data_IF_130821501878
#
_entry.id   IF_130821501878
#
_cell.length_a   1.000
_cell.length_b   1.000
_cell.length_c   1.000
_cell.angle_alpha   90.00
_cell.angle_beta   90.00
_cell.angle_gamma   90.00
#
_symmetry.space_group_name_H-M   'P 1'
#
loop_
_entity.id
_entity.type
_entity.pdbx_description
1 polymer ?
#
# COMPACT_ATOMS: atom_id res chain seq x y z
N UNK A 1 -4.25 12.75 6.55
CA UNK A 1 -4.14 11.78 5.39
C UNK A 1 -2.96 10.77 5.08
N UNK A 2 -3.68 9.30 4.73
CA UNK A 2 -2.40 8.17 4.74
C UNK A 2 -2.77 7.72 3.32
N UNK A 3 -1.60 7.23 3.02
CA UNK A 3 -1.36 6.50 1.65
C UNK A 3 -1.22 4.89 2.73
N UNK A 4 -1.79 4.08 1.98
CA UNK A 4 -1.31 2.03 2.22
C UNK A 4 -0.56 2.00 0.81
N UNK A 5 0.73 1.32 1.00
CA UNK A 5 1.33 0.50 0.22
C UNK A 5 0.02 -1.24 -0.05
N UNK A 6 0.66 -1.65 -0.57
CA UNK A 6 -0.06 -2.98 -0.86
C UNK A 6 -0.02 -3.95 0.01
N UNK A 7 1.22 -3.95 1.08
CA UNK A 7 1.34 -4.91 2.42
C UNK A 7 0.08 -4.36 3.06
N UNK A 8 0.07 -3.13 3.77
CA UNK A 8 -1.18 -2.74 4.16
C UNK A 8 -2.92 -2.79 3.59
N UNK A 9 -2.91 -2.80 2.53
CA UNK A 9 -4.55 -2.92 1.63
C UNK A 9 -4.80 -4.34 1.71
N UNK A 10 -3.96 -5.44 1.61
CA UNK A 10 -4.06 -6.58 1.31
C UNK A 10 -4.60 -7.44 3.02
N UNK A 11 -4.03 -7.51 4.24
CA UNK A 11 -4.87 -7.36 4.86
C UNK A 11 -6.37 -7.11 5.53
N UNK A 12 -6.62 -6.00 4.85
CA UNK A 12 -8.37 -5.74 5.14
C UNK A 12 -8.90 -6.53 4.05
N UNK A 13 -8.51 -7.51 3.42
CA UNK A 13 -9.66 -8.31 2.10
C UNK A 13 -8.97 -9.83 2.48
N UNK A 14 -7.41 -10.24 2.75
CA UNK A 14 -7.66 -11.36 3.88
C UNK A 14 -7.27 -11.49 5.22
N UNK A 15 -7.69 -12.22 5.60
CA UNK A 15 -6.94 -12.48 7.41
C UNK A 15 -5.74 -12.89 7.27
N UNK A 16 -4.99 -12.00 8.16
CA UNK A 16 -3.88 -12.09 8.51
C UNK A 16 -3.63 -11.43 10.11
N UNK A 17 -2.51 -11.35 10.18
CA UNK A 17 -1.69 -10.87 11.80
C UNK A 17 -1.95 -9.34 11.94
N UNK A 18 -1.97 -8.55 11.19
CA UNK A 18 -2.36 -7.51 11.04
C UNK A 18 -3.69 -7.16 10.34
N UNK A 19 -4.60 -7.76 10.17
CA UNK A 19 -6.22 -7.55 9.81
C UNK A 19 -6.98 -6.25 10.62
N UNK A 20 -6.91 -6.76 11.81
CA UNK A 20 -7.47 -5.93 13.08
C UNK A 20 -7.10 -4.55 13.14
N UNK A 21 -5.41 -4.43 12.79
CA UNK A 21 -4.80 -3.29 12.97
C UNK A 21 -5.64 -2.17 11.98
N UNK A 22 -5.36 -2.61 10.69
CA UNK A 22 -5.77 -1.88 8.96
C UNK A 22 -7.20 -1.53 9.53
N UNK A 23 -8.33 -2.96 9.79
CA UNK A 23 -9.61 -2.86 9.73
C UNK A 23 -9.97 -1.03 10.65
N UNK A 24 -8.90 -1.25 11.86
CA UNK A 24 -9.18 -0.09 13.02
C UNK A 24 -9.11 1.39 11.87
N UNK A 25 -7.70 1.22 11.58
CA UNK A 25 -7.10 2.22 11.24
C UNK A 25 -8.07 2.90 10.09
N UNK A 26 -8.51 2.12 9.21
CA UNK A 26 -9.34 2.53 7.90
C UNK A 26 -10.44 3.06 8.84
N UNK A 27 -11.12 2.45 9.59
CA UNK A 27 -12.54 2.93 10.21
C UNK A 27 -12.37 4.11 11.32
N UNK A 28 -10.95 4.48 11.28
CA UNK A 28 -11.39 5.80 11.93
C UNK A 28 -11.01 7.28 10.88
N UNK A 29 -10.51 6.82 9.29
CA UNK A 29 -10.39 7.90 8.24
C UNK A 29 -12.17 8.23 7.96
N UNK A 30 -11.94 9.84 8.21
CA UNK A 30 -13.39 10.53 7.45
C UNK A 30 -13.00 10.79 6.16
N UNK A 31 -12.00 10.44 5.75
CA UNK A 31 -10.99 10.85 4.11
C UNK A 31 -11.03 10.06 3.68
N UNK A 32 -11.09 9.70 1.91
CA UNK A 32 -10.65 8.75 1.53
C UNK A 32 -9.03 8.41 1.83
N UNK A 33 -8.70 6.87 1.70
CA UNK A 33 -7.31 6.67 2.01
C UNK A 33 -6.79 7.04 0.65
N UNK A 34 -5.30 6.89 0.47
CA UNK A 34 -4.89 6.88 -0.67
C UNK A 34 -4.15 5.21 -1.19
N UNK A 35 -4.30 5.29 -2.50
CA UNK A 35 -3.65 4.14 -2.77
C UNK A 35 -3.26 4.68 -4.20
N UNK A 36 -2.18 3.69 -5.03
CA UNK A 36 -1.76 4.33 -6.29
C UNK A 36 -2.51 2.87 -7.24
N UNK A 37 -2.11 3.27 -8.72
CA UNK A 37 -2.29 2.23 -10.00
C UNK A 37 -1.50 0.97 -9.89
N UNK A 38 -0.20 1.27 -8.80
CA UNK A 38 0.36 0.49 -8.90
C UNK A 38 0.03 -0.88 -7.78
N UNK A 39 -1.09 -0.59 -6.69
CA UNK A 39 -1.71 -1.48 -6.05
C UNK A 39 -2.25 -2.40 -6.70
N UNK A 40 -3.24 -1.67 -7.32
CA UNK A 40 -4.26 -2.51 -8.54
C UNK A 40 -3.33 -3.96 -8.93
N UNK A 41 -1.97 -3.50 -9.44
CA UNK A 41 -1.40 -4.83 -10.16
C UNK A 41 -1.05 -5.54 -9.32
N UNK A 42 -0.45 -5.02 -8.26
CA UNK A 42 -0.15 -5.86 -7.13
C UNK A 42 -1.08 -6.67 -6.34
N UNK A 43 -2.02 -6.51 -6.13
CA UNK A 43 -3.23 -6.95 -5.65
C UNK A 43 -3.77 -7.98 -6.56
N UNK A 44 -3.71 -7.75 -7.84
CA UNK A 44 -3.82 -8.85 -9.24
C UNK A 44 -2.58 -9.69 -8.75
N UNK A 45 -1.96 -9.64 -8.72
CA UNK A 45 -0.36 -10.33 -8.80
C UNK A 45 -0.51 -11.52 -7.55
N UNK A 46 -0.73 -10.67 -5.95
CA UNK A 46 -0.89 -11.40 -4.67
C UNK A 46 -1.85 -12.81 -4.94
N UNK A 47 -3.25 -12.23 -5.53
CA UNK A 47 -4.32 -13.26 -5.65
C UNK A 47 -3.53 -14.22 -6.46
N UNK A 48 -3.43 -13.54 -7.60
CA UNK A 48 -2.83 -14.81 -8.81
C UNK A 48 -1.52 -15.92 -8.22
N UNK A 49 -1.22 -15.29 -7.36
CA UNK A 49 0.29 -16.45 -7.07
C UNK A 49 -0.73 -17.07 -5.74
N UNK A 50 -1.70 -16.50 -4.57
CA UNK A 50 -1.92 -17.22 -3.84
C UNK A 50 -2.90 -18.35 -5.03
N UNK A 51 -3.55 -18.31 -5.71
CA UNK A 51 -4.23 -19.30 -6.48
C UNK A 51 -3.77 -20.42 -6.76
N UNK A 52 -2.13 -20.09 -7.41
CA UNK A 52 -1.46 -21.18 -7.99
C UNK A 52 -0.83 -21.72 -6.87
N UNK A 53 -0.86 -20.91 -5.96
CA UNK A 53 -0.13 -21.95 -4.76
C UNK A 53 -1.51 -22.92 -3.70
N UNK A 54 -2.45 -22.75 -4.20
CA UNK A 54 -3.56 -23.26 -3.72
C UNK A 54 -3.57 -22.49 -2.01
N UNK A 55 -3.92 -21.34 -1.81
CA UNK A 55 -4.16 -20.92 -0.85
C UNK A 55 -5.73 -20.37 -0.49
N UNK A 56 -5.70 -19.66 -2.14
CA UNK A 56 -7.20 -19.33 -2.26
C UNK A 56 -7.42 -20.54 -3.19
N UNK A 57 -8.87 -20.42 -3.70
CA UNK A 57 -9.96 -20.71 -4.74
C UNK A 57 -9.92 -19.86 -5.45
N UNK A 58 -10.62 -20.09 -6.69
CA UNK A 58 -11.07 -19.03 -8.06
C UNK A 58 -12.08 -18.24 -7.05
N UNK A 59 -13.09 -18.49 -6.91
CA UNK A 59 -14.22 -17.91 -6.42
C UNK A 59 -13.74 -17.08 -5.37
N UNK A 60 -12.76 -17.47 -4.22
CA UNK A 60 -12.26 -16.81 -3.55
C UNK A 60 -11.51 -15.20 -4.02
N UNK A 61 -10.85 -15.96 -4.72
CA UNK A 61 -9.48 -14.44 -5.66
C UNK A 61 -10.99 -13.53 -6.11
N UNK A 62 -11.73 -14.00 -6.56
CA UNK A 62 -12.58 -13.37 -7.96
C UNK A 62 -13.50 -12.64 -5.88
N UNK A 63 -13.82 -12.60 -5.19
CA UNK A 63 -14.71 -12.33 -4.30
C UNK A 63 -13.88 -10.90 -3.63
N UNK A 64 -12.37 -11.49 -3.38
CA UNK A 64 -11.38 -10.25 -2.79
C UNK A 64 -11.55 -9.11 -4.05
N UNK A 65 -11.32 -9.81 -4.88
CA UNK A 65 -11.26 -8.58 -6.12
C UNK A 65 -12.84 -7.86 -6.27
N UNK A 66 -13.58 -8.35 -6.53
CA UNK A 66 -14.73 -7.39 -6.28
C UNK A 66 -14.86 -6.50 -5.26
N UNK A 67 -14.79 -7.07 -4.14
CA UNK A 67 -14.42 -6.35 -2.47
C UNK A 67 -13.80 -4.96 -2.94
N UNK A 68 -12.40 -5.35 -3.53
CA UNK A 68 -11.43 -4.16 -3.57
C UNK A 68 -11.95 -3.47 -4.71
N UNK A 69 -12.29 -3.49 -5.63
CA UNK A 69 -12.80 -2.11 -6.47
C UNK A 69 -14.05 -1.62 -6.36
N UNK A 70 -15.05 -2.84 -5.32
CA UNK A 70 -16.23 -2.22 -4.84
C UNK A 70 -15.85 -0.84 -3.94
N UNK A 71 -14.74 -1.15 -2.90
CA UNK A 71 -14.48 -0.34 -2.29
C UNK A 71 -13.79 1.12 -2.76
N UNK A 72 -13.02 1.02 -3.91
CA UNK A 72 -12.27 2.08 -4.56
C UNK A 72 -13.83 2.54 -5.46
N UNK A 73 -14.59 2.10 -6.02
CA UNK A 73 -16.19 2.93 -6.49
C UNK A 73 -16.86 3.65 -5.80
N UNK A 74 -17.03 3.28 -4.08
CA UNK A 74 -17.41 3.87 -2.84
C UNK A 74 -16.63 5.10 -2.10
N UNK A 75 -15.50 5.25 -3.02
CA UNK A 75 -14.65 6.17 -2.32
C UNK A 75 -13.85 6.00 -1.10
N UNK A 76 -13.57 4.66 -0.59
CA UNK A 76 -13.20 4.44 0.84
C UNK A 76 -11.78 4.48 0.32
N UNK A 77 -11.10 4.01 -0.88
CA UNK A 77 -8.83 4.43 -1.48
C UNK A 77 -9.73 5.36 -2.65
N UNK A 78 -8.65 6.43 -2.71
CA UNK A 78 -8.25 7.37 -3.98
C UNK A 78 -7.15 6.78 -4.45
N UNK A 79 -7.34 6.16 -5.96
CA UNK A 79 -6.45 6.44 -7.10
C UNK A 79 -5.24 7.40 -7.17
N UNK A 80 -4.22 7.38 -7.06
CA UNK A 80 -3.12 8.57 -6.89
C UNK A 80 -2.68 7.95 -8.25
N UNK A 81 -2.72 8.75 -9.55
CA UNK A 81 -2.03 8.34 -10.50
C UNK A 81 -0.31 8.55 -10.43
N UNK A 82 0.38 7.45 -10.86
CA UNK A 82 2.36 7.40 -10.99
C UNK A 82 2.59 8.59 -11.98
N UNK A 83 3.16 9.46 -11.89
CA UNK A 83 3.79 10.69 -12.80
C UNK A 83 5.34 9.75 -12.97
N UNK A 84 5.58 10.79 -14.30
CA UNK A 84 6.93 10.85 -14.39
C UNK A 84 8.01 11.41 -13.27
N UNK A 85 7.86 12.32 -12.60
CA UNK A 85 8.36 12.91 -11.33
C UNK A 85 8.29 11.98 -10.10
N UNK A 86 7.50 10.96 -10.28
CA UNK A 86 7.36 9.98 -9.08
C UNK A 86 8.56 9.12 -9.22
N UNK A 87 8.70 8.60 -10.61
CA UNK A 87 9.94 7.70 -10.99
C UNK A 87 11.55 8.23 -10.93
N UNK A 88 11.34 9.75 -10.92
CA UNK A 88 12.81 10.38 -10.92
C UNK A 88 12.92 10.34 -9.49
N UNK A 89 11.66 10.95 -8.48
CA UNK A 89 12.38 10.65 -7.18
C UNK A 89 12.25 9.09 -6.57
N UNK A 90 11.92 7.99 -7.30
CA UNK A 90 12.36 6.69 -6.60
C UNK A 90 13.55 6.59 -6.75
N UNK A 91 13.73 6.66 -8.32
CA UNK A 91 15.13 6.71 -8.76
C UNK A 91 16.26 7.48 -8.29
N UNK A 92 15.90 8.48 -7.69
CA UNK A 92 16.77 9.82 -6.37
C UNK A 92 17.49 8.83 -5.44
N UNK A 93 15.97 8.30 -4.79
CA UNK A 93 16.56 7.82 -3.38
C UNK A 93 17.28 6.37 -3.71
N UNK A 94 16.90 5.24 -4.89
CA UNK A 94 17.73 4.03 -4.74
C UNK A 94 18.97 4.49 -5.11
N UNK A 95 19.67 5.41 -6.13
CA UNK A 95 20.48 6.02 -6.39
C UNK A 95 21.88 6.91 -5.26
N UNK A 96 20.87 7.14 -3.86
CA UNK A 96 21.74 7.44 -2.57
C UNK A 96 22.41 5.93 -2.39
N UNK A 97 22.20 5.02 -2.40
CA UNK A 97 22.61 3.27 -1.91
C UNK A 97 22.51 3.63 -0.37
N UNK A 98 21.62 4.38 0.08
CA UNK A 98 21.19 4.73 1.80
C UNK A 98 21.08 4.12 2.53
N UNK A 99 19.51 3.35 1.69
CA UNK A 99 18.60 2.29 1.91
C UNK A 99 18.78 0.87 1.48
N UNK A 100 18.13 -0.10 1.81
CA UNK A 100 17.92 -1.35 0.96
C UNK A 100 15.49 -1.29 -0.08
N UNK A 101 15.77 0.20 -0.04
CA UNK A 101 14.71 0.59 -0.62
C UNK A 101 14.30 -0.13 -1.82
N UNK A 102 13.50 -1.14 -2.42
CA UNK A 102 13.45 -1.68 -3.68
C UNK A 102 12.22 -0.71 -4.97
N UNK A 103 12.32 -0.91 -5.68
CA UNK A 103 11.65 -0.30 -7.15
C UNK A 103 10.20 -0.29 -7.03
N UNK A 104 9.68 -0.94 -6.19
CA UNK A 104 8.06 -0.67 -6.12
C UNK A 104 7.70 -0.35 -4.88
N UNK A 105 8.57 -0.30 -3.98
CA UNK A 105 8.31 0.67 -2.68
C UNK A 105 8.91 1.67 -2.81
N UNK A 106 10.11 2.11 -3.69
CA UNK A 106 10.17 3.44 -4.03
C UNK A 106 9.13 4.56 -4.51
N UNK A 107 8.47 3.67 -5.62
CA UNK A 107 7.32 4.27 -6.13
C UNK A 107 6.18 4.45 -5.33
N UNK A 108 5.63 3.62 -4.23
CA UNK A 108 4.81 4.11 -3.24
C UNK A 108 5.46 5.09 -2.26
N UNK A 109 6.70 5.04 -1.86
CA UNK A 109 7.26 6.41 -1.44
C UNK A 109 6.97 7.45 -1.47
N UNK A 110 7.28 7.35 -3.13
CA UNK A 110 6.88 8.92 -4.27
C UNK A 110 5.53 9.59 -4.17
N UNK A 111 4.70 8.35 -3.85
CA UNK A 111 3.14 8.71 -4.01
C UNK A 111 2.69 9.37 -2.60
N UNK A 112 3.51 8.81 -1.47
CA UNK A 112 2.94 9.08 -0.56
C UNK A 112 3.44 10.63 0.10
N UNK A 113 4.76 11.35 -0.26
CA UNK A 113 5.48 11.96 -0.27
C UNK A 113 4.86 13.31 -1.08
N UNK A 114 4.44 13.07 -2.00
CA UNK A 114 4.00 14.05 -3.12
C UNK A 114 2.65 14.35 -2.41
N UNK A 115 1.78 13.66 -2.15
CA UNK A 115 0.43 13.67 -1.49
C UNK A 115 0.26 14.19 0.06
N UNK A 116 1.69 14.57 0.37
CA UNK A 116 2.19 14.75 2.22
C UNK A 116 0.91 13.66 2.95
N UNK A 117 1.47 12.80 2.83
CA UNK A 117 0.05 11.65 3.46
C UNK A 117 1.55 10.98 4.21
N UNK A 118 1.16 10.09 5.16
CA UNK A 118 1.87 9.17 6.09
C UNK A 118 1.57 8.07 5.45
N UNK A 119 2.61 7.64 5.13
CA UNK A 119 3.00 5.99 4.39
C UNK A 119 2.52 4.74 5.73
N UNK A 120 1.13 4.03 5.24
CA UNK A 120 1.13 3.09 6.26
C UNK A 120 1.66 1.56 5.64
N UNK A 121 2.49 1.02 6.09
CA UNK A 121 3.26 -0.30 5.95
C UNK A 121 3.30 -0.75 6.55
N UNK A 122 3.33 -2.51 6.25
CA UNK A 122 3.43 -3.52 7.04
C UNK A 122 4.75 -4.06 6.67
N UNK A 123 5.43 -3.32 5.99
CA UNK A 123 7.02 -3.78 5.06
C UNK A 123 8.15 -2.94 6.26
N UNK A 124 8.85 -3.27 7.63
CA UNK A 124 9.57 -2.28 7.89
C UNK A 124 10.69 -1.77 7.10
N UNK A 125 11.46 -2.49 6.25
CA UNK A 125 12.31 -2.26 5.39
C UNK A 125 11.91 -0.86 4.51
N UNK A 126 10.55 -0.89 3.91
CA UNK A 126 10.13 0.33 3.16
C UNK A 126 10.01 1.29 4.61
N UNK A 127 8.96 1.21 5.71
CA UNK A 127 9.07 2.16 6.91
C UNK A 127 10.32 2.66 7.34
N UNK A 128 11.99 2.28 7.35
CA UNK A 128 13.23 2.56 7.66
C UNK A 128 13.45 3.98 6.73
N UNK A 129 13.19 3.08 5.41
CA UNK A 129 13.77 4.03 4.58
C UNK A 129 12.98 5.37 4.43
N UNK A 130 11.50 5.18 4.78
CA UNK A 130 10.66 6.37 4.44
C UNK A 130 11.24 7.32 5.72
N UNK A 131 11.13 6.64 6.73
CA UNK A 131 12.08 7.54 8.05
C UNK A 131 13.56 7.83 7.52
N UNK A 132 14.44 7.44 6.94
CA UNK A 132 15.50 7.88 6.97
C UNK A 132 15.49 9.54 5.75
N UNK A 133 14.70 9.29 4.92
CA UNK A 133 14.54 10.46 4.20
C UNK A 133 13.27 11.10 4.77
N UNK A 134 12.78 11.50 6.05
CA UNK A 134 12.15 12.44 6.51
C UNK A 134 10.54 12.11 6.00
N UNK A 135 10.31 11.29 5.73
CA UNK A 135 8.59 10.96 5.29
C UNK A 135 8.02 10.36 6.42
N UNK A 136 7.05 10.66 7.02
CA UNK A 136 6.16 9.95 8.07
C UNK A 136 5.53 9.08 7.79
N UNK A 137 5.94 7.63 8.55
CA UNK A 137 5.48 6.44 8.09
C UNK A 137 5.33 5.16 9.24
N UNK A 138 4.41 4.70 9.34
CA UNK A 138 4.41 3.29 10.44
C UNK A 138 3.73 2.11 9.94
N UNK A 139 3.55 1.54 10.86
CA UNK A 139 2.81 0.58 10.46
C UNK A 139 1.20 1.15 10.90
N UNK A 140 0.43 -0.11 10.55
CA UNK A 140 -1.71 0.12 10.85
C UNK A 140 -1.41 0.16 12.45
N UNK A 141 -2.16 0.92 12.95
CA UNK A 141 -2.36 0.76 14.29
C UNK A 141 -1.41 1.44 14.98
N UNK A 142 -0.46 1.72 14.61
CA UNK A 142 1.02 2.56 15.92
C UNK A 142 0.94 3.91 16.03
N UNK A 143 -0.20 4.50 15.06
CA UNK A 143 0.18 5.89 15.15
C UNK A 143 -1.08 6.63 16.32
N UNK A 144 -0.15 6.35 17.60
CA UNK A 144 -1.16 6.84 18.83
C UNK A 144 -1.17 8.35 18.65
#
# INVERSE_FOLDING_TARGET
MLYLDTSAVLPYYRQEQASERVQATLADQTQPVLISHLTEVEVASALARWVRMGELTEPQANRIESAFYEDVSQGRFALCPIEPTHYRRASYWIRTRKTSLRTLDALHLACAEHNRATLISEDEVLISAALFFGIEAAQAGATG
#
